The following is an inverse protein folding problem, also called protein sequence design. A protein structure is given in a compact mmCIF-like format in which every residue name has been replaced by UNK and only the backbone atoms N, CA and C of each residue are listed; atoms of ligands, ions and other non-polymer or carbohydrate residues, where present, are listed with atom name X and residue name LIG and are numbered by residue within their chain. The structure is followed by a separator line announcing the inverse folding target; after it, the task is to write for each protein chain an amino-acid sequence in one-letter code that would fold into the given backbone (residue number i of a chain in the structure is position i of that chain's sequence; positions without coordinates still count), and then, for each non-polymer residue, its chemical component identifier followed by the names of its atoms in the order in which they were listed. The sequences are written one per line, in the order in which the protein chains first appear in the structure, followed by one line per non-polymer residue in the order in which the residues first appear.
data_IF_786923743052
#
_entry.id   IF_786923743052
#
_cell.length_a   1.000
_cell.length_b   1.000
_cell.length_c   1.000
_cell.angle_alpha   90.00
_cell.angle_beta   90.00
_cell.angle_gamma   90.00
#
_symmetry.space_group_name_H-M   'P 1'
#
loop_
_entity.id
_entity.type
_entity.pdbx_description
1 polymer ?
#
# COMPACT_ATOMS: atom_id res chain seq x y z
N UNK A 1 -11.25 -1.31 21.49
CA UNK A 1 -10.03 -0.73 20.81
C UNK A 1 -10.17 -1.06 19.50
N UNK A 2 -8.90 -0.50 19.06
CA UNK A 2 -9.06 -0.07 17.50
C UNK A 2 -8.67 -1.82 17.01
N UNK A 3 -9.12 -2.26 15.67
CA UNK A 3 -8.62 -3.48 15.34
C UNK A 3 -6.73 -3.50 15.22
N UNK A 4 -6.64 -4.22 15.04
CA UNK A 4 -5.22 -4.65 14.50
C UNK A 4 -4.92 -4.28 13.23
N UNK A 5 -3.93 -3.69 12.45
CA UNK A 5 -3.70 -3.36 10.83
C UNK A 5 -2.50 -4.56 10.74
N UNK A 6 -2.36 -4.91 9.07
CA UNK A 6 -1.29 -4.92 8.71
C UNK A 6 -0.81 -4.04 7.53
N UNK A 7 0.55 -3.33 7.53
CA UNK A 7 0.94 -2.63 6.80
C UNK A 7 1.32 -3.03 5.62
N UNK A 8 0.80 -2.78 4.44
CA UNK A 8 1.87 -2.83 2.85
C UNK A 8 1.78 -1.49 2.79
N UNK A 9 3.68 -1.67 2.22
CA UNK A 9 4.44 -0.89 1.92
C UNK A 9 5.22 -1.28 0.30
N UNK A 10 4.81 -0.10 -0.68
CA UNK A 10 5.31 -0.41 -1.99
C UNK A 10 6.78 0.70 -1.80
N UNK A 11 7.96 -0.17 -2.41
CA UNK A 11 9.09 0.50 -1.98
C UNK A 11 9.89 0.41 -3.61
N UNK A 12 10.64 1.92 -3.55
CA UNK A 12 11.73 1.71 -4.91
C UNK A 12 13.01 0.17 -4.09
N UNK A 13 13.79 0.65 -5.38
CA UNK A 13 15.07 -0.44 -5.58
C UNK A 13 16.08 -0.12 -3.97
N UNK A 14 16.03 1.29 -3.69
CA UNK A 14 16.65 1.92 -2.83
C UNK A 14 16.29 1.85 -1.28
N UNK A 15 14.96 1.00 -1.33
CA UNK A 15 13.94 0.92 -0.15
C UNK A 15 13.23 2.51 0.36
N UNK A 16 13.19 3.30 -0.55
CA UNK A 16 12.24 4.93 -0.88
C UNK A 16 10.81 4.35 -0.41
N UNK A 17 10.21 4.43 0.09
CA UNK A 17 8.50 4.55 0.60
C UNK A 17 8.59 5.18 -0.49
N UNK A 18 7.52 4.74 -1.40
CA UNK A 18 6.29 5.21 -2.35
C UNK A 18 4.82 5.02 -2.19
N UNK A 19 4.40 4.28 -1.83
CA UNK A 19 3.21 4.22 -1.18
C UNK A 19 2.64 3.34 -0.08
N UNK A 20 2.17 3.46 0.93
CA UNK A 20 1.67 2.52 1.91
C UNK A 20 0.04 2.32 2.18
N UNK A 21 -0.45 1.58 2.89
CA UNK A 21 -1.81 1.49 3.33
C UNK A 21 -1.77 0.57 4.11
N UNK A 22 -2.64 0.76 5.35
CA UNK A 22 -2.94 -0.38 6.54
C UNK A 22 -4.54 -1.17 5.95
N UNK A 23 -4.20 -2.21 5.57
CA UNK A 23 -5.31 -3.85 5.76
C UNK A 23 -5.60 -4.09 7.48
N UNK A 24 -6.73 -3.74 7.97
CA UNK A 24 -7.33 -4.06 8.91
C UNK A 24 -7.73 -5.57 9.17
N UNK A 25 -7.19 -6.26 10.45
CA UNK A 25 -7.20 -7.11 10.77
C UNK A 25 -8.76 -7.96 11.09
N UNK A 26 -9.21 -8.51 11.33
CA UNK A 26 -10.91 -8.91 11.55
C UNK A 26 -10.61 -9.85 12.64
N UNK A 27 -10.91 -9.39 13.81
CA UNK A 27 -10.90 -9.58 15.20
C UNK A 27 -11.45 -10.96 14.75
N UNK A 28 -12.29 -11.94 14.43
CA UNK A 28 -13.05 -12.95 14.92
C UNK A 28 -11.96 -14.13 14.14
N UNK A 29 -11.97 -14.43 15.01
CA UNK A 29 -11.10 -16.23 14.34
C UNK A 29 -11.25 -17.45 13.37
N UNK A 30 -12.69 -16.45 13.11
CA UNK A 30 -13.35 -17.43 12.31
C UNK A 30 -12.82 -16.79 10.68
N UNK A 31 -12.18 -18.01 9.90
CA UNK A 31 -11.48 -17.46 8.69
C UNK A 31 -12.91 -17.53 7.49
N UNK A 32 -14.04 -16.67 8.48
CA UNK A 32 -14.72 -16.15 7.59
C UNK A 32 -14.64 -15.57 6.46
N UNK A 33 -14.83 -15.94 4.72
CA UNK A 33 -14.92 -15.07 3.68
C UNK A 33 -15.88 -13.31 4.08
N UNK A 34 -14.76 -13.00 3.81
CA UNK A 34 -15.55 -11.05 3.91
C UNK A 34 -14.87 -9.69 4.23
N UNK A 35 -13.84 -9.86 5.03
CA UNK A 35 -13.34 -8.69 5.70
C UNK A 35 -11.95 -8.69 5.44
N UNK A 36 -11.13 -9.01 4.11
CA UNK A 36 -9.80 -9.28 4.33
C UNK A 36 -9.17 -8.48 3.53
N UNK A 37 -9.80 -7.66 2.09
CA UNK A 37 -8.64 -6.95 1.29
C UNK A 37 -9.77 -6.35 0.47
N UNK A 38 -9.53 -4.75 0.70
CA UNK A 38 -10.32 -3.93 -0.38
C UNK A 38 -9.38 -3.91 -1.52
N UNK A 39 -9.93 -4.58 -2.27
CA UNK A 39 -9.39 -4.30 -3.86
C UNK A 39 -9.31 -3.22 -4.71
N UNK A 40 -10.02 -2.24 -4.76
CA UNK A 40 -10.12 -0.42 -5.29
C UNK A 40 -9.20 0.25 -4.30
N UNK A 41 -9.14 -0.18 -2.86
CA UNK A 41 -8.10 0.69 -2.15
C UNK A 41 -6.46 -0.16 -2.16
N UNK A 42 -6.21 -1.16 -2.98
CA UNK A 42 -4.93 -1.53 -3.47
C UNK A 42 -4.74 -0.94 -4.73
N UNK A 43 -5.78 -0.98 -5.58
CA UNK A 43 -5.57 -0.32 -7.03
C UNK A 43 -4.94 1.32 -6.63
N UNK A 44 -5.76 1.82 -6.32
CA UNK A 44 -5.48 3.45 -5.72
C UNK A 44 -4.08 3.30 -5.01
N UNK A 45 -3.51 2.12 -4.44
CA UNK A 45 -2.11 2.35 -3.79
C UNK A 45 -1.34 1.94 -4.86
N UNK A 46 -1.77 1.39 -5.79
CA UNK A 46 -0.91 1.01 -7.43
C UNK A 46 -0.19 2.09 -8.36
N UNK A 47 -1.44 3.21 -8.08
CA UNK A 47 -1.26 4.56 -8.95
C UNK A 47 -0.95 5.05 -8.16
N UNK A 48 -1.17 5.42 -7.17
CA UNK A 48 0.02 6.59 -6.01
C UNK A 48 1.49 5.89 -6.31
N UNK A 49 2.03 4.47 -5.78
CA UNK A 49 3.31 4.05 -5.84
C UNK A 49 3.64 4.39 -7.83
N UNK A 50 2.96 4.08 -8.67
CA UNK A 50 3.22 4.61 -10.11
C UNK A 50 3.30 6.13 -10.34
N UNK A 51 2.65 7.01 -9.67
CA UNK A 51 2.76 8.43 -9.46
C UNK A 51 4.38 8.91 -8.75
N UNK A 52 4.32 8.42 -7.68
CA UNK A 52 5.50 8.30 -6.92
C UNK A 52 6.80 8.12 -7.59
N UNK A 53 7.06 6.98 -8.34
CA UNK A 53 7.41 6.20 -8.74
C UNK A 53 7.92 7.34 -10.13
N UNK A 54 7.16 7.87 -10.86
CA UNK A 54 7.97 8.88 -12.19
C UNK A 54 8.55 9.83 -11.48
N UNK A 55 7.58 10.45 -10.29
CA UNK A 55 8.65 11.48 -9.90
C UNK A 55 9.70 11.59 -9.59
N UNK A 56 9.97 10.20 -9.10
CA UNK A 56 11.69 9.93 -8.39
C UNK A 56 12.67 9.79 -9.64
N UNK A 57 11.60 8.99 -10.85
CA UNK A 57 12.72 9.36 -12.06
C UNK A 57 13.12 10.45 -12.80
N UNK A 58 11.63 11.24 -12.50
CA UNK A 58 11.71 12.98 -13.26
C UNK A 58 12.97 13.43 -12.53
N UNK A 59 12.92 13.62 -11.11
CA UNK A 59 13.82 14.49 -10.27
C UNK A 59 15.61 13.40 -10.33
N UNK A 60 15.24 11.93 -10.65
CA UNK A 60 17.00 11.29 -10.57
C UNK A 60 17.04 11.44 -12.64
N UNK A 61 16.44 12.04 -12.79
CA UNK A 61 17.10 12.12 -14.59
C UNK A 61 17.27 13.69 -15.25
N UNK A 62 17.67 14.64 -13.75
CA UNK A 62 17.95 15.96 -13.89
C UNK A 62 18.61 16.21 -15.48
N UNK A 63 17.90 16.72 -16.32
CA UNK A 63 17.74 17.87 -17.11
C UNK A 63 18.55 19.62 -16.48
#
# INVERSE_FOLDING_TARGET
MMPPTITLKITDNADRLLASMEVPVPLSGECGEGVMFDAERFERLLDRASIAFRRVFDEGAGL
#
